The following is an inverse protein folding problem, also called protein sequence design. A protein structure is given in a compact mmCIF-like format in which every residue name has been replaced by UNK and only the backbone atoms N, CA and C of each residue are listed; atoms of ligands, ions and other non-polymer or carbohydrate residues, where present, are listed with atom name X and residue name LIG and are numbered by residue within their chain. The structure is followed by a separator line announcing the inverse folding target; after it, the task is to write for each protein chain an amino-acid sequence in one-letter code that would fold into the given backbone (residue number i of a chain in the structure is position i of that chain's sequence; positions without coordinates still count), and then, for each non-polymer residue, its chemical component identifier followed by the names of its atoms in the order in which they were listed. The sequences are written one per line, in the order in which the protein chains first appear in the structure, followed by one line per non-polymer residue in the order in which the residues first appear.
data_IF_607608595990
#
_entry.id   IF_607608595990
#
_cell.length_a   1.000
_cell.length_b   1.000
_cell.length_c   1.000
_cell.angle_alpha   90.00
_cell.angle_beta   90.00
_cell.angle_gamma   90.00
#
_symmetry.space_group_name_H-M   'P 1'
#
loop_
_entity.id
_entity.type
_entity.pdbx_description
1 polymer ?
#
# COMPACT_ATOMS: atom_id res chain seq x y z
N UNK A 1 15.19 10.49 13.40
CA UNK A 1 14.38 9.61 13.98
C UNK A 1 12.86 9.65 13.98
N UNK A 2 12.12 9.11 13.09
CA UNK A 2 10.51 9.10 12.98
C UNK A 2 9.37 8.53 13.82
N UNK A 3 8.73 9.72 14.73
CA UNK A 3 8.14 8.75 15.86
C UNK A 3 6.42 8.23 15.70
N UNK A 4 6.28 7.42 15.54
CA UNK A 4 4.77 7.29 15.08
C UNK A 4 4.05 7.25 16.62
N UNK A 5 3.25 7.63 16.93
CA UNK A 5 2.43 7.56 18.16
C UNK A 5 1.25 7.61 18.33
N UNK A 6 0.68 6.46 18.90
CA UNK A 6 -1.08 5.80 19.23
C UNK A 6 -1.36 5.81 20.38
N UNK A 7 -2.51 5.24 20.88
CA UNK A 7 -3.34 5.33 22.06
C UNK A 7 -2.56 4.42 22.88
N UNK A 8 -1.80 5.20 23.66
CA UNK A 8 -0.92 4.34 24.77
C UNK A 8 0.83 3.65 24.62
N UNK A 9 0.18 3.51 23.00
CA UNK A 9 1.97 3.05 22.32
C UNK A 9 2.79 3.76 21.30
N UNK A 10 4.24 4.11 22.05
CA UNK A 10 4.90 4.95 20.41
C UNK A 10 5.73 3.95 20.39
N UNK A 11 5.68 3.42 19.42
CA UNK A 11 6.66 2.64 18.11
C UNK A 11 8.00 4.02 17.47
N UNK A 12 9.09 3.39 18.20
CA UNK A 12 9.90 4.27 17.58
C UNK A 12 10.18 3.93 16.61
N UNK A 13 9.89 4.72 15.01
CA UNK A 13 10.89 3.94 13.76
C UNK A 13 12.47 4.54 13.30
N UNK A 14 13.58 4.29 13.28
CA UNK A 14 14.61 4.69 13.59
C UNK A 14 14.73 4.44 11.97
N UNK A 15 14.23 5.52 11.48
CA UNK A 15 14.51 5.85 9.76
C UNK A 15 15.92 6.44 9.52
N UNK A 16 16.66 5.81 8.38
CA UNK A 16 18.14 6.40 8.01
C UNK A 16 18.08 7.93 7.22
N UNK A 17 17.90 9.16 7.29
CA UNK A 17 18.30 10.15 7.41
C UNK A 17 19.58 10.77 7.25
N UNK A 18 20.43 9.89 6.98
CA UNK A 18 21.37 9.89 6.90
C UNK A 18 22.04 10.12 5.08
N UNK A 19 22.44 10.42 4.37
CA UNK A 19 23.27 10.39 2.64
C UNK A 19 23.77 9.28 2.16
N UNK A 20 23.97 7.90 3.20
CA UNK A 20 24.05 6.76 3.04
C UNK A 20 22.81 5.75 3.00
N UNK A 21 22.98 5.33 1.69
CA UNK A 21 21.78 4.06 2.11
C UNK A 21 22.27 3.00 2.75
N UNK A 22 21.08 2.38 3.26
CA UNK A 22 21.14 1.13 4.28
C UNK A 22 21.01 -0.15 3.10
N UNK A 23 21.64 -0.81 2.12
CA UNK A 23 22.09 -1.69 1.75
C UNK A 23 21.21 -3.52 2.18
N UNK A 24 21.34 -3.13 3.48
CA UNK A 24 21.08 -4.54 4.06
C UNK A 24 19.96 -4.39 5.05
N UNK A 25 19.63 -3.53 5.39
CA UNK A 25 18.06 -2.90 5.73
C UNK A 25 16.88 -4.49 5.20
N UNK A 26 16.22 -4.79 6.42
CA UNK A 26 14.87 -5.63 6.01
C UNK A 26 13.85 -4.30 5.52
N UNK A 27 13.95 -4.30 4.45
CA UNK A 27 12.62 -2.94 4.21
C UNK A 27 11.53 -3.98 4.00
N UNK A 28 11.38 -4.51 3.38
CA UNK A 28 10.22 -5.57 3.17
C UNK A 28 9.23 -6.14 4.18
N UNK A 29 10.13 -6.22 5.12
CA UNK A 29 10.07 -6.68 6.33
C UNK A 29 9.42 -5.97 7.47
N UNK A 30 9.78 -4.72 7.65
CA UNK A 30 9.14 -3.54 7.73
C UNK A 30 8.28 -2.75 6.94
N UNK A 31 7.75 -3.19 5.53
CA UNK A 31 6.99 -2.50 5.11
C UNK A 31 5.42 -3.22 5.56
N UNK A 32 6.11 -4.44 5.44
CA UNK A 32 4.82 -5.56 5.85
C UNK A 32 3.97 -5.68 7.17
N UNK A 33 5.33 -5.22 8.49
CA UNK A 33 4.71 -4.92 9.86
C UNK A 33 4.09 -3.85 9.64
N UNK A 34 4.29 -2.80 9.01
CA UNK A 34 3.81 -1.74 9.03
C UNK A 34 1.79 -1.89 8.50
N UNK A 35 2.25 -2.21 7.47
CA UNK A 35 0.46 -2.93 6.81
C UNK A 35 -0.01 -3.71 7.68
N UNK A 36 0.40 -4.94 8.36
CA UNK A 36 -0.06 -6.08 9.31
C UNK A 36 -0.48 -5.34 10.27
N UNK A 37 -0.78 -4.13 11.16
CA UNK A 37 -1.24 -3.85 11.82
C UNK A 37 -1.12 -2.16 12.51
N UNK A 38 0.15 -1.57 12.15
CA UNK A 38 0.21 -0.28 12.84
C UNK A 38 -0.67 0.82 12.82
N UNK A 39 -1.59 0.30 11.71
CA UNK A 39 -2.52 1.56 11.90
C UNK A 39 -3.50 1.39 12.66
N UNK A 40 -4.17 0.19 13.31
CA UNK A 40 -4.77 -0.41 14.21
C UNK A 40 -4.07 0.20 16.06
N UNK A 41 -2.51 -0.55 15.50
CA UNK A 41 -1.80 -0.16 17.19
C UNK A 41 -1.35 0.88 17.58
N UNK A 42 -1.15 1.77 16.70
CA UNK A 42 -0.90 3.00 16.36
C UNK A 42 -1.37 3.89 15.71
N UNK A 43 -2.93 3.53 16.01
CA UNK A 43 -3.74 4.77 16.05
C UNK A 43 -3.90 6.23 14.61
N UNK A 44 -3.06 4.99 13.70
CA UNK A 44 -3.00 6.28 12.97
C UNK A 44 -4.33 6.22 11.77
N UNK A 45 -4.45 6.90 10.90
CA UNK A 45 -5.57 7.02 9.62
C UNK A 45 -4.99 6.33 8.79
N UNK A 46 -5.70 5.94 7.97
CA UNK A 46 -4.83 5.14 6.74
C UNK A 46 -4.52 6.24 5.81
N UNK A 47 -4.56 8.00 5.54
CA UNK A 47 -3.83 8.34 4.73
C UNK A 47 -2.00 8.21 5.37
N UNK A 48 -2.30 8.50 6.94
CA UNK A 48 -1.17 8.06 7.58
C UNK A 48 -0.38 6.94 7.54
N UNK A 49 -1.07 6.01 7.48
CA UNK A 49 -0.30 4.47 6.70
C UNK A 49 -0.09 4.54 5.49
N UNK A 50 -0.56 5.04 4.68
CA UNK A 50 -0.30 5.10 3.01
C UNK A 50 1.00 5.92 3.01
N UNK A 51 1.04 7.30 3.53
CA UNK A 51 2.59 7.72 3.71
C UNK A 51 3.45 7.61 4.03
N UNK A 52 3.37 6.79 5.22
CA UNK A 52 4.75 6.02 5.88
C UNK A 52 5.00 4.82 4.86
N UNK A 53 4.15 4.00 4.03
CA UNK A 53 4.67 2.69 3.39
C UNK A 53 5.07 3.73 1.72
N UNK A 54 4.97 4.47 1.48
CA UNK A 54 5.70 5.06 0.73
C UNK A 54 6.63 5.87 1.06
N UNK A 55 7.16 6.21 1.95
CA UNK A 55 7.99 6.62 2.46
C UNK A 55 8.83 5.26 2.71
N UNK A 56 8.49 4.21 2.95
CA UNK A 56 9.54 2.98 3.37
C UNK A 56 9.64 2.36 2.19
N UNK A 57 9.00 2.43 0.58
CA UNK A 57 9.44 1.70 -0.93
C UNK A 57 10.29 3.32 -1.19
N UNK A 58 10.29 4.19 -0.75
CA UNK A 58 11.33 4.97 -1.41
C UNK A 58 12.83 4.87 -0.60
N UNK A 59 12.91 4.08 0.76
CA UNK A 59 13.86 3.52 1.45
C UNK A 59 14.74 2.33 0.69
N UNK A 60 13.48 1.13 0.41
CA UNK A 60 13.80 -0.10 -0.70
C UNK A 60 14.61 0.39 -1.57
N UNK A 61 13.33 1.02 -2.33
CA UNK A 61 14.32 0.99 -3.95
C UNK A 61 15.18 2.09 -3.85
N UNK A 62 15.24 3.37 -3.35
CA UNK A 62 17.00 3.98 -3.24
C UNK A 62 17.64 3.53 -2.36
N UNK A 63 17.99 2.25 -1.79
CA UNK A 63 18.86 1.88 -1.07
C UNK A 63 19.66 0.66 -2.35
N UNK A 64 18.95 0.84 -2.89
CA UNK A 64 19.09 -1.12 -3.90
C UNK A 64 19.93 -0.31 -5.04
N UNK A 65 21.11 0.40 -5.12
CA UNK A 65 22.27 -0.25 -5.99
C UNK A 65 22.60 1.41 -6.32
N UNK A 66 24.02 1.79 -6.55
CA UNK A 66 25.17 2.53 -6.80
C UNK A 66 24.71 3.37 -7.08
N UNK A 67 23.38 3.44 -8.34
CA UNK A 67 23.19 4.43 -9.77
C UNK A 67 22.14 5.62 -9.01
N UNK A 68 21.09 5.01 -7.66
CA UNK A 68 20.23 5.70 -6.89
C UNK A 68 20.70 6.76 -6.02
N UNK A 69 22.33 6.62 -5.76
CA UNK A 69 22.23 7.76 -4.60
C UNK A 69 22.69 8.88 -4.42
N UNK A 70 21.93 9.63 -5.76
CA UNK A 70 21.68 11.14 -5.47
C UNK A 70 20.68 11.25 -5.50
N UNK A 71 19.50 10.50 -6.15
CA UNK A 71 18.05 10.62 -5.15
C UNK A 71 17.66 10.43 -4.11
N UNK A 72 18.59 9.28 -3.89
CA UNK A 72 18.40 8.72 -2.06
C UNK A 72 19.13 10.10 -1.47
N UNK A 73 20.24 10.69 -1.51
CA UNK A 73 20.83 12.06 -1.16
C UNK A 73 19.20 13.29 -0.81
N UNK A 74 18.76 13.04 -2.02
CA UNK A 74 17.29 14.08 -2.09
C UNK A 74 16.52 13.93 -1.63
N UNK A 75 15.95 12.29 -1.68
CA UNK A 75 15.08 12.07 -0.60
C UNK A 75 15.06 12.23 1.34
N UNK A 76 16.45 12.12 1.26
CA UNK A 76 16.79 11.78 2.94
C UNK A 76 16.94 13.37 3.41
N UNK A 77 17.65 14.26 2.44
CA UNK A 77 17.91 15.57 2.32
C UNK A 77 16.26 16.14 3.01
N UNK A 78 14.86 16.22 1.56
CA UNK A 78 13.79 16.52 1.83
C UNK A 78 13.19 15.87 3.36
N UNK A 79 13.38 14.78 3.81
CA UNK A 79 12.89 14.21 5.44
C UNK A 79 13.75 15.16 6.21
N UNK A 80 14.95 15.12 6.30
CA UNK A 80 15.63 16.03 7.40
C UNK A 80 15.18 17.16 7.18
N UNK A 81 14.97 18.27 5.79
CA UNK A 81 13.76 19.47 6.25
C UNK A 81 12.63 19.31 6.73
N UNK A 82 11.88 18.30 6.78
CA UNK A 82 10.50 18.19 6.79
C UNK A 82 10.80 17.89 8.86
N UNK A 83 11.50 16.76 8.99
CA UNK A 83 11.93 16.59 10.82
C UNK A 83 12.51 17.68 11.17
N UNK A 84 13.70 18.78 10.94
CA UNK A 84 14.13 19.71 11.78
C UNK A 84 13.19 20.56 11.84
N UNK A 85 11.82 21.10 10.93
CA UNK A 85 11.09 22.54 10.73
C UNK A 85 9.90 21.39 11.80
N UNK A 86 9.61 20.55 12.03
CA UNK A 86 8.79 20.19 12.53
C UNK A 86 8.81 20.06 13.98
N UNK A 87 7.74 21.24 14.78
CA UNK A 87 7.73 21.25 16.26
C UNK A 87 6.86 20.03 16.58
N UNK A 88 6.90 19.64 17.86
CA UNK A 88 6.17 18.28 18.51
C UNK A 88 4.28 18.47 18.51
N UNK A 89 4.21 19.55 18.23
CA UNK A 89 3.02 19.69 18.23
C UNK A 89 2.46 19.55 16.66
N UNK A 90 3.15 19.53 15.84
CA UNK A 90 2.85 20.06 14.17
C UNK A 90 2.44 18.66 13.66
N UNK A 91 1.10 18.44 12.75
CA UNK A 91 0.85 17.67 11.72
C UNK A 91 1.92 17.72 10.68
N UNK A 92 2.72 17.32 10.74
CA UNK A 92 3.67 16.79 9.81
C UNK A 92 2.94 15.85 8.47
N UNK A 93 1.76 15.25 8.58
CA UNK A 93 1.28 14.48 7.42
C UNK A 93 1.19 15.21 6.19
N UNK A 94 1.13 16.02 6.36
CA UNK A 94 0.94 17.33 5.01
C UNK A 94 2.21 17.51 4.29
N UNK A 95 3.29 17.77 5.11
CA UNK A 95 4.58 18.35 4.53
C UNK A 95 5.24 16.22 4.06
N UNK A 96 4.67 15.60 4.78
CA UNK A 96 5.16 13.91 4.62
C UNK A 96 4.69 13.52 3.16
N UNK A 97 3.30 14.20 3.30
CA UNK A 97 2.86 13.57 2.00
C UNK A 97 3.27 14.52 0.76
N UNK A 98 4.14 15.64 1.02
CA UNK A 98 4.67 16.21 -0.44
C UNK A 98 5.64 15.10 -0.91
N UNK A 99 6.53 14.62 0.43
CA UNK A 99 7.87 14.00 0.22
C UNK A 99 7.23 12.56 -0.61
N UNK A 100 5.89 11.94 -0.29
CA UNK A 100 5.51 10.99 -0.84
C UNK A 100 5.03 10.91 -2.07
N UNK A 101 4.51 12.59 -2.51
CA UNK A 101 4.14 12.84 -3.99
C UNK A 101 5.42 12.70 -4.94
N UNK A 102 6.14 13.39 -4.24
CA UNK A 102 7.69 13.22 -5.00
C UNK A 102 7.76 12.00 -5.44
N UNK A 103 8.39 11.22 -4.41
CA UNK A 103 8.44 9.53 -4.67
C UNK A 103 7.72 8.58 -5.45
N UNK A 104 6.39 9.21 -5.80
CA UNK A 104 5.73 8.88 -7.27
C UNK A 104 5.86 9.30 -8.31
N UNK A 105 6.76 10.66 -8.52
CA UNK A 105 7.17 11.06 -9.40
C UNK A 105 8.61 10.44 -9.63
N UNK A 106 9.06 10.25 -8.64
CA UNK A 106 10.97 9.42 -9.73
C UNK A 106 11.01 8.39 -9.61
N UNK A 107 10.54 7.61 -8.91
CA UNK A 107 10.27 5.98 -8.66
C UNK A 107 9.29 5.51 -9.65
N UNK A 108 9.55 4.27 -10.66
CA UNK A 108 8.89 3.14 -11.05
C UNK A 108 7.48 3.18 -10.43
N UNK A 109 6.20 3.52 -11.38
CA UNK A 109 5.59 3.00 -10.82
C UNK A 109 5.07 1.43 -10.21
N UNK A 110 5.75 0.38 -10.95
CA UNK A 110 5.58 -0.95 -10.47
C UNK A 110 6.72 -0.80 -8.91
N UNK A 111 6.96 0.07 -8.74
CA UNK A 111 7.43 -0.15 -6.99
C UNK A 111 6.50 -0.12 -6.22
N UNK A 112 5.39 0.42 -6.16
CA UNK A 112 4.46 0.76 -5.17
C UNK A 112 3.20 -0.32 -5.37
N UNK A 113 3.15 -0.89 -6.95
CA UNK A 113 1.63 -1.79 -7.16
C UNK A 113 2.11 -2.97 -6.24
N UNK A 114 3.06 -3.49 -5.62
CA UNK A 114 3.32 -4.79 -4.52
C UNK A 114 2.54 -4.62 -3.41
N UNK A 115 2.67 -3.42 -2.80
CA UNK A 115 2.33 -3.01 -1.88
C UNK A 115 0.95 -2.80 -1.73
N UNK A 116 -0.06 -2.40 -2.69
CA UNK A 116 -0.80 -1.66 -3.08
C UNK A 116 -1.89 -3.50 -3.08
N UNK A 117 -1.14 -4.19 -3.55
CA UNK A 117 -2.02 -5.48 -3.78
C UNK A 117 -2.20 -6.41 -2.65
N UNK A 118 -1.06 -6.32 -2.02
CA UNK A 118 -0.98 -6.50 -0.27
C UNK A 118 -1.63 -6.22 0.54
N UNK A 119 -1.87 -4.59 0.97
CA UNK A 119 -3.34 -3.83 1.69
C UNK A 119 -4.34 -4.51 0.83
N UNK A 120 -4.53 -4.70 -0.05
CA UNK A 120 -6.11 -5.40 -0.40
C UNK A 120 -6.15 -6.99 0.04
N UNK A 121 -5.46 -7.26 -0.07
CA UNK A 121 -4.96 -8.74 0.56
C UNK A 121 -5.16 -9.51 1.68
N UNK A 122 -4.65 -8.52 2.94
CA UNK A 122 -4.70 -8.37 4.01
C UNK A 122 -6.16 -6.98 4.79
N UNK A 123 -6.64 -6.74 3.89
CA UNK A 123 -8.10 -6.03 3.82
C UNK A 123 -8.61 -7.29 3.54
N UNK A 124 -9.13 -8.45 4.16
CA UNK A 124 -10.18 -9.83 4.14
C UNK A 124 -11.41 -8.97 4.47
N UNK A 125 -12.44 -9.25 3.62
CA UNK A 125 -14.05 -8.72 4.21
C UNK A 125 -14.53 -9.33 5.50
N UNK A 126 -14.15 -8.55 6.60
CA UNK A 126 -15.33 -9.26 7.57
C UNK A 126 -16.47 -9.24 6.86
N UNK A 127 -17.05 -10.43 7.43
CA UNK A 127 -18.68 -10.38 6.66
C UNK A 127 -19.35 -10.66 5.65
N UNK A 128 -18.26 -11.93 5.37
CA UNK A 128 -20.05 -12.15 4.06
C UNK A 128 -21.16 -13.60 4.73
N UNK A 129 -21.09 -12.97 6.00
CA UNK A 129 -22.63 -13.80 6.27
C UNK A 129 -23.64 -13.34 6.19
N UNK A 130 -23.87 -12.73 4.73
CA UNK A 130 -24.90 -12.12 4.09
C UNK A 130 -25.42 -13.38 3.40
N UNK A 131 -26.27 -14.20 3.77
CA UNK A 131 -27.36 -15.30 3.60
C UNK A 131 -27.88 -14.71 2.33
N UNK A 132 -27.28 -15.02 0.92
CA UNK A 132 -28.00 -15.50 -0.26
C UNK A 132 -29.35 -16.05 -0.19
N UNK A 133 -30.46 -15.04 0.07
CA UNK A 133 -31.81 -15.38 0.40
C UNK A 133 -32.28 -15.22 -1.65
N UNK A 134 -32.60 -16.93 -1.54
CA UNK A 134 -32.95 -17.60 -2.76
C UNK A 134 -33.32 -16.74 -3.48
N UNK A 135 -32.93 -15.98 -4.66
CA UNK A 135 -33.47 -15.52 -5.39
C UNK A 135 -34.41 -16.20 -6.58
N UNK A 136 -35.47 -15.87 -6.77
CA UNK A 136 -36.24 -16.42 -7.85
C UNK A 136 -36.07 -16.38 -9.27
N UNK A 137 -35.91 -17.59 -9.69
CA UNK A 137 -35.45 -17.87 -11.00
C UNK A 137 -36.32 -17.26 -11.92
N UNK A 138 -36.44 -16.38 -12.76
CA UNK A 138 -37.13 -15.82 -13.99
C UNK A 138 -36.13 -15.44 -14.98
N UNK A 139 -35.78 -16.32 -15.97
CA UNK A 139 -35.81 -15.77 -17.50
C UNK A 139 -36.83 -16.50 -18.45
N UNK A 140 -36.87 -15.55 -18.87
CA UNK A 140 -37.21 -15.78 -20.72
C UNK A 140 -37.60 -17.22 -21.37
N UNK A 141 -39.00 -16.82 -21.21
CA UNK A 141 -39.79 -17.10 -23.21
C UNK A 141 -38.78 -17.85 -23.65
N UNK A 142 -39.89 -19.12 -24.18
CA UNK A 142 -39.82 -19.93 -25.23
C UNK A 142 -40.80 -20.54 -25.55
N UNK A 143 -41.78 -20.01 -26.44
CA UNK A 143 -42.95 -20.47 -27.12
C UNK A 143 -42.83 -20.17 -28.47
N UNK A 144 -42.25 -21.76 -29.19
CA UNK A 144 -43.24 -22.48 -30.32
C UNK A 144 -42.60 -23.59 -30.77
N UNK A 145 -44.06 -24.59 -30.71
CA UNK A 145 -43.60 -25.82 -31.26
C UNK A 145 -43.30 -25.98 -32.94
N UNK A 146 -42.10 -26.65 -33.43
CA UNK A 146 -42.17 -27.59 -34.49
C UNK A 146 -41.63 -29.37 -34.49
N UNK A 147 -42.39 -29.89 -34.84
CA UNK A 147 -41.96 -31.32 -34.70
C UNK A 147 -40.95 -32.10 -36.09
N UNK A 148 -40.55 -32.89 -35.35
CA UNK A 148 -40.37 -34.30 -36.57
C UNK A 148 -39.17 -34.07 -37.23
N UNK A 149 -38.19 -34.55 -38.22
CA UNK A 149 -37.46 -36.02 -36.87
C UNK A 149 -36.56 -36.48 -38.17
N UNK A 150 -35.24 -37.32 -37.91
CA UNK A 150 -34.68 -38.40 -38.46
C UNK A 150 -33.23 -37.91 -39.21
N UNK A 151 -32.05 -38.22 -38.33
CA UNK A 151 -30.77 -39.62 -39.25
C UNK A 151 -30.21 -39.12 -39.79
N UNK A 152 -28.82 -39.33 -39.11
CA UNK A 152 -27.80 -39.47 -39.47
C UNK A 152 -27.10 -39.77 -40.91
N UNK A 153 -26.06 -39.25 -41.16
CA UNK A 153 -24.99 -40.52 -41.52
C UNK A 153 -24.57 -40.31 -43.60
N UNK A 154 -23.40 -39.66 -43.73
CA UNK A 154 -22.10 -39.78 -44.42
C UNK A 154 -22.53 -40.34 -46.26
N UNK A 155 -22.02 -39.45 -46.98
CA UNK A 155 -21.01 -39.21 -48.10
C UNK A 155 -22.09 -38.90 -49.40
#
# INVERSE_FOLDING_TARGET
MLYVSGGDIVNSLCLPIGPEPEEEYPWDDLIAEVLGGWRDECGMSEEQENVLVDLLIGFRELSDGVQNRGTYEDYTYLLGVVISNAEPTDDVQGELGVVAAWLHDVLDEDAFKEYVDAAVQTTEPWDSDVELGEGELVSEDEGKVGVDASTQTDE
#
